data_IF_176634337725
#
_entry.id   IF_176634337725
#
_cell.length_a   1.000
_cell.length_b   1.000
_cell.length_c   1.000
_cell.angle_alpha   90.00
_cell.angle_beta   90.00
_cell.angle_gamma   90.00
#
_symmetry.space_group_name_H-M   'P 1'
#
loop_
_entity.id
_entity.type
_entity.pdbx_description
1 polymer ?
#
# COMPACT_ATOMS: atom_id res chain seq x y z
N UNK A 1 6.71 -38.96 -18.25
CA UNK A 1 5.58 -37.99 -17.33
C UNK A 1 6.33 -37.13 -16.73
N UNK A 2 6.45 -35.23 -16.59
CA UNK A 2 6.25 -34.43 -15.83
C UNK A 2 5.52 -34.89 -14.54
N UNK A 3 6.42 -35.00 -13.43
CA UNK A 3 5.96 -35.24 -11.87
C UNK A 3 4.93 -34.12 -11.86
N UNK A 4 3.76 -34.46 -10.87
CA UNK A 4 2.69 -33.31 -10.78
C UNK A 4 3.52 -32.51 -10.03
N UNK A 5 3.34 -31.48 -9.66
CA UNK A 5 4.82 -30.46 -9.51
C UNK A 5 5.09 -30.09 -8.42
N UNK A 6 6.80 -29.80 -8.11
CA UNK A 6 7.27 -29.55 -7.11
C UNK A 6 6.60 -28.24 -6.27
N UNK A 7 6.76 -28.57 -4.49
CA UNK A 7 6.44 -26.86 -4.37
C UNK A 7 6.88 -26.19 -4.93
N UNK A 8 5.92 -24.85 -5.19
CA UNK A 8 5.80 -23.91 -6.11
C UNK A 8 6.80 -22.93 -4.82
N UNK A 9 8.08 -22.14 -5.04
CA UNK A 9 8.37 -21.59 -3.45
C UNK A 9 7.72 -19.89 -4.03
N UNK A 10 7.43 -19.24 -2.61
CA UNK A 10 6.80 -17.76 -2.61
C UNK A 10 7.88 -16.73 -2.41
N UNK A 11 7.72 -15.29 -3.16
CA UNK A 11 8.62 -14.45 -3.27
C UNK A 11 7.40 -13.70 -2.56
N UNK A 12 7.04 -12.70 -1.78
CA UNK A 12 6.24 -11.92 -1.28
C UNK A 12 6.34 -10.31 -1.42
N UNK A 13 6.69 -9.30 -2.47
CA UNK A 13 6.99 -8.15 -2.00
C UNK A 13 6.10 -7.16 -2.04
N UNK A 14 6.53 -6.39 -0.92
CA UNK A 14 6.06 -5.56 -0.43
C UNK A 14 6.45 -4.02 -0.16
N UNK A 15 5.83 -2.73 -0.19
CA UNK A 15 5.75 -1.37 0.36
C UNK A 15 4.82 -1.51 1.30
N UNK A 16 5.54 -0.64 2.39
CA UNK A 16 3.78 -0.21 3.48
C UNK A 16 4.55 0.81 3.93
N UNK A 17 4.05 2.35 4.21
CA UNK A 17 4.09 3.44 4.71
C UNK A 17 4.45 3.39 5.95
N UNK A 18 2.98 2.59 6.94
CA UNK A 18 3.30 2.68 8.26
C UNK A 18 2.85 1.43 9.09
N UNK A 19 2.87 0.83 8.10
CA UNK A 19 2.67 -1.19 8.57
C UNK A 19 1.65 -1.70 8.82
N UNK A 20 0.63 -1.63 7.51
CA UNK A 20 -0.49 -2.08 7.68
C UNK A 20 -0.49 -2.96 6.51
N UNK A 21 0.20 -2.82 5.64
CA UNK A 21 0.58 -3.43 4.59
C UNK A 21 1.34 -4.49 4.47
N UNK A 22 2.56 -4.14 5.62
CA UNK A 22 3.43 -4.99 6.44
C UNK A 22 2.81 -6.43 6.98
N UNK A 23 2.27 -6.28 7.64
CA UNK A 23 1.66 -7.12 8.84
C UNK A 23 0.55 -7.55 7.77
N UNK A 24 -0.38 -7.44 6.89
CA UNK A 24 -1.09 -8.46 6.09
C UNK A 24 -0.05 -8.99 5.14
N UNK A 25 0.93 -8.35 4.70
CA UNK A 25 2.19 -9.43 4.05
C UNK A 25 2.55 -10.54 5.33
N UNK A 26 3.00 -10.03 6.00
CA UNK A 26 3.57 -11.19 7.14
C UNK A 26 2.77 -12.21 7.76
N UNK A 27 1.17 -12.09 7.70
CA UNK A 27 0.30 -12.83 8.13
C UNK A 27 -0.21 -13.39 6.80
N UNK A 28 -0.09 -13.21 6.14
CA UNK A 28 -0.54 -13.93 4.54
C UNK A 28 0.92 -14.97 4.44
N UNK A 29 2.18 -14.84 4.82
CA UNK A 29 3.41 -15.49 4.05
C UNK A 29 3.02 -16.45 5.93
N UNK A 30 2.75 -16.47 6.79
CA UNK A 30 2.46 -16.69 7.78
C UNK A 30 1.55 -18.34 7.42
N UNK A 31 0.22 -17.82 6.95
CA UNK A 31 -0.90 -19.00 6.29
C UNK A 31 -0.32 -19.92 5.96
N UNK A 32 0.62 -19.36 4.96
CA UNK A 32 1.28 -20.17 3.99
C UNK A 32 1.88 -21.00 4.34
N UNK A 33 3.22 -20.69 4.78
CA UNK A 33 4.12 -21.32 5.84
C UNK A 33 3.48 -22.48 6.52
N UNK A 34 2.46 -22.19 7.24
CA UNK A 34 1.43 -23.41 7.84
C UNK A 34 0.56 -24.16 6.90
N UNK A 35 0.33 -24.18 6.28
CA UNK A 35 -0.09 -25.25 5.32
C UNK A 35 0.93 -25.83 4.41
N UNK A 36 2.09 -25.31 4.21
CA UNK A 36 2.93 -26.01 3.65
C UNK A 36 3.54 -27.30 4.21
N UNK A 37 4.27 -26.48 5.96
CA UNK A 37 3.86 -27.64 6.75
C UNK A 37 3.04 -28.67 6.64
N UNK A 38 2.11 -28.39 7.08
CA UNK A 38 0.71 -29.41 7.02
C UNK A 38 0.69 -30.82 5.98
N UNK A 39 1.08 -30.17 4.99
CA UNK A 39 1.00 -30.69 3.38
C UNK A 39 3.08 -31.11 3.34
N UNK A 40 3.50 -31.31 4.20
CA UNK A 40 4.54 -32.00 4.11
C UNK A 40 5.43 -31.53 2.76
N UNK A 41 5.22 -29.92 2.22
CA UNK A 41 5.73 -29.56 0.83
C UNK A 41 6.82 -28.74 1.36
N UNK A 42 8.43 -28.78 1.10
CA UNK A 42 9.15 -27.81 1.38
C UNK A 42 9.28 -26.71 -0.06
N UNK A 43 8.95 -25.33 0.47
CA UNK A 43 9.10 -24.07 -0.62
C UNK A 43 10.22 -23.42 0.21
N UNK A 44 10.25 -22.70 -0.47
CA UNK A 44 11.13 -21.06 0.20
C UNK A 44 10.13 -20.19 0.29
N UNK A 45 10.39 -19.80 1.18
CA UNK A 45 9.30 -18.41 1.97
C UNK A 45 9.75 -16.86 2.16
N UNK A 46 10.19 -16.16 1.19
CA UNK A 46 10.06 -14.85 1.38
C UNK A 46 9.66 -13.28 1.23
N UNK A 47 9.75 -13.11 1.76
CA UNK A 47 9.39 -11.48 2.42
C UNK A 47 10.06 -10.53 2.04
N UNK A 48 10.15 -9.78 1.19
CA UNK A 48 10.67 -8.41 0.87
C UNK A 48 10.02 -7.14 0.51
N UNK A 49 10.65 -6.21 1.26
CA UNK A 49 10.61 -4.87 1.03
C UNK A 49 11.15 -4.34 -0.49
N UNK A 50 9.81 -3.79 -0.94
CA UNK A 50 10.93 -3.27 -2.60
C UNK A 50 11.77 -2.35 -1.88
N UNK A 51 11.84 -1.84 -0.45
CA UNK A 51 13.03 -1.17 -0.33
C UNK A 51 14.57 -1.98 -0.33
N UNK A 52 14.40 -3.30 -0.12
CA UNK A 52 15.27 -3.79 0.25
C UNK A 52 15.48 -5.02 -0.71
N UNK A 53 15.18 -5.04 -2.33
CA UNK A 53 15.12 -5.76 -3.24
C UNK A 53 16.27 -6.96 -3.37
N UNK A 54 17.67 -6.41 -3.62
CA UNK A 54 18.97 -7.24 -3.25
C UNK A 54 18.91 -8.06 -2.17
N UNK A 55 18.18 -7.95 -1.15
CA UNK A 55 17.89 -9.36 0.15
C UNK A 55 16.90 -10.36 -0.55
N UNK A 56 16.43 -10.68 -1.50
CA UNK A 56 16.02 -11.49 -2.27
C UNK A 56 17.21 -12.63 -2.47
N UNK A 57 16.53 -13.79 -2.15
CA UNK A 57 17.49 -15.17 -2.51
C UNK A 57 17.18 -16.08 -3.86
N UNK A 58 14.98 -16.01 -3.73
CA UNK A 58 14.76 -16.36 -4.64
C UNK A 58 14.67 -15.65 -6.07
N UNK A 59 15.49 -16.15 -6.85
CA UNK A 59 15.94 -15.97 -8.54
C UNK A 59 15.23 -16.75 -9.19
N UNK A 60 14.82 -18.06 -9.10
CA UNK A 60 13.98 -19.07 -10.01
C UNK A 60 12.66 -18.69 -10.25
N UNK A 61 12.44 -17.62 -11.42
CA UNK A 61 10.79 -17.23 -11.72
C UNK A 61 9.91 -18.43 -12.22
N UNK A 62 10.35 -19.42 -12.31
CA UNK A 62 9.66 -20.90 -12.61
C UNK A 62 9.58 -21.38 -11.97
N UNK A 63 9.22 -21.61 -10.87
CA UNK A 63 9.18 -22.47 -9.82
C UNK A 63 8.61 -21.85 -8.37
N UNK A 64 8.37 -20.30 -9.10
CA UNK A 64 8.41 -19.30 -7.83
C UNK A 64 6.67 -18.33 -7.95
N UNK A 65 5.70 -18.60 -7.34
CA UNK A 65 4.49 -18.01 -7.05
C UNK A 65 5.40 -16.31 -6.41
N UNK A 66 4.98 -15.43 -7.37
CA UNK A 66 5.27 -14.03 -6.93
C UNK A 66 3.92 -13.29 -6.46
N UNK A 67 4.11 -12.88 -4.92
CA UNK A 67 2.94 -11.90 -4.43
C UNK A 67 3.37 -10.35 -4.28
N UNK A 68 2.07 -9.91 -4.62
CA UNK A 68 2.99 -8.36 -4.52
C UNK A 68 1.90 -7.79 -3.42
N UNK A 69 1.64 -7.06 -2.72
CA UNK A 69 1.31 -6.44 -1.57
C UNK A 69 1.51 -4.46 -1.59
N UNK A 70 0.63 -4.10 -1.53
CA UNK A 70 0.92 -2.40 -1.14
C UNK A 70 -0.60 -1.91 -0.59
N UNK A 71 0.46 -0.58 0.02
CA UNK A 71 -1.22 0.63 0.46
C UNK A 71 -1.78 1.31 -1.05
N UNK A 72 -2.74 1.86 -0.89
CA UNK A 72 -3.82 2.40 -1.30
C UNK A 72 -2.82 3.65 -1.14
N UNK A 73 -2.67 4.23 -2.14
CA UNK A 73 -1.85 5.73 -1.87
C UNK A 73 -2.78 6.87 -3.34
N UNK A 74 -3.36 7.39 -3.05
CA UNK A 74 -3.91 8.67 -4.31
C UNK A 74 -4.71 7.87 -4.88
N UNK A 75 -5.53 6.47 -4.68
CA UNK A 75 -6.34 5.73 -5.19
C UNK A 75 -5.66 4.79 -6.22
N UNK A 76 -4.68 4.63 -6.09
CA UNK A 76 -3.51 3.76 -6.87
C UNK A 76 -2.41 2.74 -6.12
N UNK A 77 -1.43 2.37 -6.69
CA UNK A 77 -0.36 1.79 -5.93
C UNK A 77 0.58 2.78 -5.75
N UNK A 78 1.62 3.09 -4.57
CA UNK A 78 2.72 3.75 -4.91
C UNK A 78 3.69 4.11 -6.19
N UNK A 79 3.85 5.09 -6.23
CA UNK A 79 5.26 5.16 -7.34
C UNK A 79 6.24 4.59 -7.08
N UNK A 80 6.47 4.32 -6.12
CA UNK A 80 8.49 3.83 -6.09
C UNK A 80 7.96 2.27 -6.44
N UNK A 81 7.17 1.88 -6.94
CA UNK A 81 6.49 0.35 -7.69
C UNK A 81 7.39 0.36 -8.88
N UNK A 82 7.93 1.53 -9.54
CA UNK A 82 8.73 1.61 -10.87
C UNK A 82 10.37 0.58 -10.24
N UNK A 83 10.87 0.29 -9.12
CA UNK A 83 11.89 -0.01 -8.69
C UNK A 83 11.90 -1.51 -8.82
N UNK A 84 10.45 -1.53 -8.28
CA UNK A 84 10.25 -3.59 -7.96
C UNK A 84 9.68 -3.94 -10.05
N UNK A 85 8.80 -2.71 -10.96
CA UNK A 85 8.89 -3.25 -12.06
C UNK A 85 10.59 -3.79 -13.14
N UNK A 86 11.42 -2.71 -12.80
CA UNK A 86 12.49 -3.21 -13.18
C UNK A 86 13.33 -4.31 -13.06
N UNK A 87 13.10 -4.32 -11.75
CA UNK A 87 13.76 -5.40 -11.08
C UNK A 87 13.21 -6.16 -11.69
N UNK A 88 12.30 -6.88 -11.21
CA UNK A 88 11.25 -8.24 -12.09
C UNK A 88 11.12 -8.20 -13.70
N UNK A 89 11.47 -7.17 -14.27
CA UNK A 89 11.43 -7.17 -15.60
C UNK A 89 13.01 -7.60 -15.92
N UNK A 90 14.05 -7.44 -15.39
CA UNK A 90 15.07 -7.96 -15.63
C UNK A 90 15.80 -8.89 -15.20
N UNK A 91 14.76 -9.45 -13.97
CA UNK A 91 14.66 -10.85 -13.59
C UNK A 91 13.88 -11.59 -14.50
N UNK A 92 12.94 -12.09 -14.70
CA UNK A 92 12.50 -12.68 -16.07
C UNK A 92 12.66 -12.51 -17.12
N UNK A 93 13.87 -11.49 -17.83
CA UNK A 93 14.73 -11.35 -19.24
C UNK A 93 15.89 -12.06 -18.81
N UNK A 94 16.52 -12.48 -17.94
CA UNK A 94 17.40 -13.26 -17.62
C UNK A 94 17.35 -14.64 -17.71
N UNK A 95 16.14 -15.29 -17.22
CA UNK A 95 15.84 -16.40 -17.30
C UNK A 95 14.61 -17.15 -18.50
N UNK A 96 14.12 -16.27 -18.81
CA UNK A 96 13.06 -16.48 -20.68
C UNK A 96 12.97 -16.05 -21.38
N UNK A 97 13.75 -16.74 -22.63
CA UNK A 97 14.41 -16.16 -23.82
C UNK A 97 12.96 -16.20 -24.44
N UNK A 98 11.48 -16.93 -24.56
CA UNK A 98 10.43 -16.54 -24.83
C UNK A 98 9.59 -15.73 -24.52
N UNK A 99 8.70 -15.02 -25.23
CA UNK A 99 7.87 -13.49 -25.26
C UNK A 99 6.17 -14.40 -24.31
N UNK A 100 6.13 -15.70 -24.94
CA UNK A 100 5.08 -16.46 -24.08
C UNK A 100 4.50 -17.21 -22.97
N UNK A 101 5.74 -17.50 -22.10
CA UNK A 101 5.68 -18.12 -20.74
C UNK A 101 5.42 -16.92 -19.73
N UNK A 102 4.22 -16.55 -18.95
CA UNK A 102 4.10 -15.59 -18.15
C UNK A 102 3.82 -16.37 -17.05
N UNK A 103 4.73 -15.31 -15.67
CA UNK A 103 4.72 -15.70 -14.50
C UNK A 103 3.43 -15.66 -13.79
N UNK A 104 3.19 -16.96 -13.08
CA UNK A 104 1.97 -16.30 -12.03
C UNK A 104 2.05 -15.33 -10.80
N UNK A 105 1.01 -14.45 -10.39
CA UNK A 105 1.20 -13.42 -9.58
C UNK A 105 0.15 -13.84 -8.77
N UNK A 106 0.16 -13.67 -7.76
CA UNK A 106 -1.16 -12.44 -7.01
C UNK A 106 -0.86 -11.50 -6.47
N UNK A 107 -1.33 -10.49 -6.15
CA UNK A 107 -2.02 -8.79 -5.83
C UNK A 107 -2.41 -8.92 -4.52
N UNK A 108 -2.46 -7.85 -3.58
CA UNK A 108 -3.39 -7.39 -2.92
C UNK A 108 -3.14 -6.09 -2.51
N UNK A 109 -3.64 -5.62 -1.97
CA UNK A 109 -3.77 -3.98 -1.60
C UNK A 109 -4.60 -3.86 -0.39
N UNK A 110 -3.74 -3.20 0.82
CA UNK A 110 -4.34 -2.47 2.00
C UNK A 110 -4.95 -0.98 1.40
N UNK A 111 -6.43 -0.71 2.22
CA UNK A 111 -6.88 0.28 1.87
C UNK A 111 -7.78 1.10 3.00
N UNK A 112 -8.24 2.31 3.73
CA UNK A 112 -8.84 2.60 4.78
C UNK A 112 -10.62 2.68 4.39
N UNK A 113 -11.02 3.53 2.96
CA UNK A 113 -12.19 3.68 3.00
C UNK A 113 -12.47 2.71 1.50
N UNK A 114 -12.02 2.81 0.58
CA UNK A 114 -12.25 2.26 -0.38
C UNK A 114 -10.78 2.24 -1.67
N UNK A 115 -10.84 1.09 -2.15
CA UNK A 115 -9.27 0.33 -3.56
C UNK A 115 -9.34 1.28 -4.09
N UNK A 116 -10.48 1.66 -5.23
CA UNK A 116 -10.25 1.95 -6.05
C UNK A 116 -10.15 1.30 -7.49
N UNK A 117 -9.73 1.47 -8.48
CA UNK A 117 -9.02 0.91 -9.51
C UNK A 117 -7.53 0.82 -8.93
N UNK A 118 -6.89 0.33 -7.94
CA UNK A 118 -5.97 0.38 -7.51
C UNK A 118 -5.23 -1.01 -7.83
N UNK A 119 -6.14 -2.65 -7.60
CA UNK A 119 -5.74 -3.46 -7.69
C UNK A 119 -5.44 -4.09 -9.72
N UNK A 120 -6.53 -2.87 -10.42
CA UNK A 120 -6.34 -2.97 -11.75
C UNK A 120 -5.32 -2.45 -12.44
N UNK A 121 -4.89 -1.30 -12.04
CA UNK A 121 -3.84 -0.48 -12.40
C UNK A 121 -2.38 -1.54 -11.76
N UNK A 122 -2.04 -2.10 -11.06
CA UNK A 122 -1.43 -3.10 -10.47
C UNK A 122 -1.02 -3.97 -11.61
N UNK A 123 -2.37 -4.96 -11.87
CA UNK A 123 -2.56 -5.75 -13.01
C UNK A 123 -1.89 -5.78 -14.33
N UNK A 124 -2.24 -4.42 -14.85
CA UNK A 124 -1.59 -3.68 -16.12
C UNK A 124 -0.65 -3.58 -15.80
N UNK A 125 0.05 -3.05 -15.08
CA UNK A 125 1.44 -3.11 -14.88
C UNK A 125 2.50 -3.77 -15.14
N UNK A 126 1.88 -5.04 -14.15
CA UNK A 126 2.50 -6.70 -13.92
C UNK A 126 2.60 -7.27 -15.43
N UNK A 127 1.30 -7.21 -16.16
CA UNK A 127 0.99 -7.56 -17.26
C UNK A 127 1.95 -7.42 -18.44
N UNK A 128 2.16 -6.06 -18.27
CA UNK A 128 3.62 -5.34 -19.35
C UNK A 128 4.87 -6.03 -19.40
N UNK A 129 4.95 -6.63 -17.97
CA UNK A 129 6.35 -7.24 -17.91
C UNK A 129 6.25 -8.12 -17.42
N UNK A 130 5.29 -9.19 -18.36
CA UNK A 130 5.08 -10.30 -18.21
C UNK A 130 4.75 -10.98 -17.03
N UNK A 131 4.13 -10.67 -15.93
CA UNK A 131 3.38 -11.26 -15.00
C UNK A 131 2.02 -11.59 -15.49
N UNK A 132 1.51 -12.85 -14.58
CA UNK A 132 0.16 -12.95 -14.56
C UNK A 132 -1.07 -12.93 -13.48
N UNK A 133 -1.15 -11.47 -13.01
CA UNK A 133 -1.92 -11.74 -11.33
C UNK A 133 -3.18 -12.93 -11.88
N UNK A 134 -3.06 -13.75 -11.13
CA UNK A 134 -4.16 -14.59 -11.51
C UNK A 134 -5.26 -14.56 -10.42
N UNK A 135 -4.53 -13.64 -9.40
CA UNK A 135 -5.62 -13.82 -8.07
C UNK A 135 -5.28 -12.24 -7.55
N UNK A 136 -6.46 -11.88 -6.83
CA UNK A 136 -6.42 -10.03 -6.16
C UNK A 136 -7.60 -9.98 -5.21
N UNK A 137 -6.89 -9.52 -4.09
CA UNK A 137 -7.54 -9.01 -2.93
C UNK A 137 -7.50 -7.83 -1.77
N UNK A 138 -8.49 -7.08 -2.11
CA UNK A 138 -8.46 -5.87 -1.02
C UNK A 138 -8.72 -6.02 0.29
N UNK A 139 -7.90 -6.23 1.28
CA UNK A 139 -7.90 -5.42 2.70
C UNK A 139 -8.41 -4.26 3.10
N UNK A 140 -9.03 -4.12 4.19
CA UNK A 140 -9.60 -2.83 5.22
C UNK A 140 -8.51 -2.67 6.44
N UNK A 141 -7.92 -1.66 6.58
CA UNK A 141 -7.09 -1.82 7.28
C UNK A 141 -6.96 -0.04 8.19
N UNK A 142 -6.87 -0.07 9.34
CA UNK A 142 -7.07 1.52 9.71
C UNK A 142 -6.27 2.51 9.07
N UNK A 143 -7.00 3.50 9.29
CA UNK A 143 -6.07 4.70 8.66
C UNK A 143 -5.05 5.28 9.24
N UNK A 144 -3.63 5.96 8.19
CA UNK A 144 -2.57 6.32 8.44
C UNK A 144 -2.55 7.87 8.77
N UNK A 145 -3.78 8.29 8.33
CA UNK A 145 -3.99 9.73 7.65
C UNK A 145 -4.57 10.60 8.88
N UNK A 146 -4.87 12.14 8.36
CA UNK A 146 -6.18 12.79 9.41
C UNK A 146 -7.25 12.15 10.45
N UNK A 147 -7.36 11.19 9.54
CA UNK A 147 -8.27 10.89 10.77
C UNK A 147 -7.81 9.61 11.86
N UNK A 148 -6.77 9.52 11.77
CA UNK A 148 -5.82 9.04 12.66
C UNK A 148 -5.37 10.18 14.01
N UNK A 149 -5.17 10.97 13.99
CA UNK A 149 -5.17 11.96 14.71
C UNK A 149 -6.04 12.77 15.45
N UNK A 150 -7.52 12.09 15.11
CA UNK A 150 -8.98 12.58 15.95
C UNK A 150 -9.05 12.43 17.08
N UNK A 151 -10.08 12.83 17.41
CA UNK A 151 -10.72 12.25 19.01
C UNK A 151 -10.64 10.56 19.29
N UNK A 152 -10.61 9.36 19.50
CA UNK A 152 -10.63 8.21 19.28
C UNK A 152 -12.71 8.03 19.84
N UNK A 153 -13.32 8.98 20.49
CA UNK A 153 -14.63 9.22 20.97
C UNK A 153 -15.17 9.77 19.64
N UNK A 154 -14.48 10.35 18.39
CA UNK A 154 -15.15 10.69 16.98
C UNK A 154 -15.55 9.88 16.30
N UNK A 155 -16.59 10.38 15.30
CA UNK A 155 -17.17 9.52 14.48
C UNK A 155 -16.25 8.82 13.50
N UNK A 156 -15.00 9.96 12.83
CA UNK A 156 -14.39 9.97 11.77
C UNK A 156 -13.14 9.15 12.16
N UNK A 157 -12.70 8.71 13.55
CA UNK A 157 -11.79 7.86 13.68
C UNK A 157 -12.71 6.61 14.09
N UNK A 158 -13.57 6.42 14.80
CA UNK A 158 -13.94 5.23 14.71
C UNK A 158 -14.93 4.50 13.21
N UNK A 159 -15.02 5.51 12.53
CA UNK A 159 -15.25 4.70 11.22
C UNK A 159 -14.01 4.57 10.38
N UNK A 160 -12.36 4.65 10.54
CA UNK A 160 -11.95 4.15 9.81
C UNK A 160 -10.61 3.77 10.32
N UNK A 161 -10.60 3.63 11.94
CA UNK A 161 -9.52 3.05 13.04
C UNK A 161 -10.00 1.53 13.21
N UNK A 162 -10.00 0.95 12.17
CA UNK A 162 -10.11 -0.59 13.03
C UNK A 162 -9.64 -1.38 10.83
N UNK A 163 -9.66 -3.12 11.60
CA UNK A 163 -9.75 -4.06 10.42
C UNK A 163 -10.59 -4.35 10.21
N UNK A 164 -11.20 -4.24 8.64
CA UNK A 164 -12.32 -5.27 8.79
C UNK A 164 -12.60 -6.73 9.51
N UNK A 165 -13.84 -6.58 9.83
CA UNK A 165 -14.38 -8.16 11.03
C UNK A 165 -13.50 -9.39 10.72
N UNK A 166 -12.87 -10.26 11.55
CA UNK A 166 -12.61 -11.30 11.14
C UNK A 166 -11.22 -11.14 9.98
N UNK A 167 -10.37 -10.67 10.07
CA UNK A 167 -9.19 -9.91 9.23
C UNK A 167 -8.46 -11.26 9.04
N UNK A 168 -8.34 -12.31 9.75
CA UNK A 168 -7.18 -13.64 9.73
C UNK A 168 -8.35 -14.41 8.82
N UNK A 169 -9.37 -14.72 9.24
CA UNK A 169 -10.41 -15.74 8.16
C UNK A 169 -10.28 -14.97 6.54
N UNK A 170 -10.49 -13.73 6.82
CA UNK A 170 -10.21 -13.20 4.97
C UNK A 170 -8.82 -13.75 4.58
N UNK A 171 -8.19 -13.52 5.30
CA UNK A 171 -6.33 -13.89 4.97
C UNK A 171 -6.63 -15.17 4.89
N UNK A 172 -6.80 -16.35 5.78
CA UNK A 172 -7.02 -17.63 5.68
C UNK A 172 -7.88 -18.34 4.16
N UNK A 173 -8.98 -17.62 3.90
CA UNK A 173 -9.82 -17.76 2.39
C UNK A 173 -8.79 -17.44 1.15
N UNK A 174 -8.42 -16.26 1.22
CA UNK A 174 -7.48 -15.44 0.66
C UNK A 174 -6.23 -16.43 0.42
N UNK A 175 -5.64 -17.39 1.28
CA UNK A 175 -4.79 -17.82 1.39
C UNK A 175 -4.97 -19.27 -0.01
N UNK A 176 -6.75 -19.95 0.54
CA UNK A 176 -6.88 -20.90 0.07
C UNK A 176 -7.67 -20.94 -1.45
N UNK A 177 -8.03 -19.76 -1.45
CA UNK A 177 -8.02 -19.30 -3.25
C UNK A 177 -7.34 -19.36 -3.97
N UNK A 178 -6.39 -18.66 -3.89
CA UNK A 178 -4.92 -18.59 -3.99
C UNK A 178 -4.58 -19.85 -4.83
N UNK A 179 -4.23 -21.01 -3.36
CA UNK A 179 -3.59 -22.39 -3.96
C UNK A 179 -4.54 -23.08 -4.95
N UNK A 180 -6.25 -22.40 -5.12
CA UNK A 180 -6.69 -23.06 -6.16
C UNK A 180 -6.87 -23.09 -7.36
N UNK A 181 -6.37 -21.18 -7.53
CA UNK A 181 -6.21 -20.56 -8.81
C UNK A 181 -4.92 -21.18 -8.89
N UNK A 182 -3.91 -21.25 -8.35
CA UNK A 182 -2.49 -21.79 -8.93
C UNK A 182 -2.66 -22.90 -9.20
N UNK A 183 -3.23 -23.81 -8.96
CA UNK A 183 -3.59 -25.13 -9.37
C UNK A 183 -4.28 -25.18 -10.85
N UNK A 184 -5.29 -24.54 -10.79
CA UNK A 184 -6.21 -24.18 -12.24
C UNK A 184 -5.06 -23.71 -12.94
N UNK A 185 -4.13 -22.50 -12.99
CA UNK A 185 -3.40 -22.37 -13.74
C UNK A 185 -2.24 -22.83 -14.28
N UNK A 186 -1.60 -24.05 -13.54
CA UNK A 186 -0.95 -25.34 -14.01
C UNK A 186 -1.67 -26.07 -15.24
N UNK A 187 -3.19 -26.16 -15.12
CA UNK A 187 -3.50 -26.63 -16.07
C UNK A 187 -3.84 -25.92 -17.07
N UNK A 188 -4.24 -25.09 -17.60
CA UNK A 188 -4.68 -24.05 -18.44
C UNK A 188 -4.02 -22.54 -18.47
N UNK A 189 -3.22 -21.86 -18.70
CA UNK A 189 -3.35 -20.04 -18.86
C UNK A 189 -4.78 -19.71 -19.37
N UNK A 190 -5.07 -19.25 -18.37
CA UNK A 190 -6.23 -18.37 -18.35
C UNK A 190 -6.15 -17.27 -18.78
N UNK A 191 -7.15 -16.64 -19.75
CA UNK A 191 -7.02 -15.18 -20.20
C UNK A 191 -8.14 -14.13 -19.27
N UNK A 192 -7.77 -13.45 -17.90
CA UNK A 192 -8.84 -12.78 -17.24
C UNK A 192 -9.02 -12.19 -17.85
N UNK A 193 -10.87 -11.81 -17.83
CA UNK A 193 -11.11 -10.48 -18.97
C UNK A 193 -11.58 -9.35 -17.78
N UNK A 194 -10.84 -8.16 -17.52
CA UNK A 194 -10.83 -7.51 -16.74
C UNK A 194 -11.92 -6.75 -17.06
N UNK A 195 -13.20 -6.40 -16.41
CA UNK A 195 -13.98 -5.42 -16.22
C UNK A 195 -13.83 -3.70 -16.01
N UNK A 196 -13.29 -3.47 -17.30
CA UNK A 196 -12.80 -1.36 -16.24
C UNK A 196 -14.31 -0.95 -16.03
N UNK A 197 -14.08 -0.31 -15.22
CA UNK A 197 -15.37 0.95 -14.82
C UNK A 197 -14.56 2.22 -15.13
N UNK A 198 -14.89 2.86 -16.01
CA UNK A 198 -14.78 4.33 -17.12
C UNK A 198 -14.79 5.36 -15.49
N UNK A 199 -16.17 5.03 -15.19
CA UNK A 199 -16.47 6.33 -13.76
C UNK A 199 -15.48 6.30 -13.26
N UNK A 200 -15.11 5.48 -12.61
CA UNK A 200 -13.97 5.47 -11.68
C UNK A 200 -12.22 6.28 -11.65
N UNK A 201 -11.91 6.39 -13.25
CA UNK A 201 -11.23 7.20 -14.05
C UNK A 201 -11.44 8.81 -13.70
N UNK A 202 -12.50 9.41 -14.57
CA UNK A 202 -12.84 10.38 -13.88
C UNK A 202 -12.82 11.28 -13.01
N UNK A 203 -13.01 10.32 -11.72
CA UNK A 203 -13.16 11.20 -10.12
C UNK A 203 -11.33 10.94 -10.12
N UNK A 204 -9.81 11.04 -10.76
CA UNK A 204 -9.05 11.07 -10.65
C UNK A 204 -8.32 12.71 -10.52
N UNK A 205 -9.11 13.04 -11.79
CA UNK A 205 -8.73 14.33 -11.91
C UNK A 205 -8.65 15.79 -10.96
N UNK A 206 -9.37 15.87 -9.91
CA UNK A 206 -9.36 16.31 -8.59
C UNK A 206 -8.96 16.00 -7.64
N UNK A 207 -7.97 14.53 -7.35
CA UNK A 207 -7.94 14.00 -6.68
C UNK A 207 -6.49 15.27 -5.95
N UNK A 208 -5.63 15.16 -6.77
CA UNK A 208 -4.31 15.81 -6.41
C UNK A 208 -4.37 16.90 -5.82
N UNK A 209 -5.09 17.71 -6.18
CA UNK A 209 -5.88 19.21 -5.93
C UNK A 209 -6.63 18.67 -4.59
N UNK A 210 -7.36 17.47 -3.92
CA UNK A 210 -8.07 17.75 -2.54
C UNK A 210 -6.83 17.34 -2.07
N UNK A 211 -5.82 16.49 -2.14
CA UNK A 211 -5.08 15.39 -1.28
C UNK A 211 -3.97 16.93 -0.54
N UNK A 212 -3.36 17.98 -1.67
CA UNK A 212 -2.55 18.81 -1.38
C UNK A 212 -3.12 19.68 -0.60
N UNK A 213 -4.74 19.77 -0.69
CA UNK A 213 -5.42 20.93 0.37
C UNK A 213 -5.09 20.19 2.15
N UNK A 214 -5.64 18.79 1.95
CA UNK A 214 -5.48 17.76 3.01
C UNK A 214 -4.10 17.77 4.09
N UNK A 215 -3.21 17.51 3.00
CA UNK A 215 -2.07 17.62 3.35
C UNK A 215 -1.14 18.66 3.10
N UNK A 216 -1.47 19.88 3.53
CA UNK A 216 -0.30 20.44 2.90
C UNK A 216 1.12 20.43 3.34
N UNK A 217 2.34 21.01 2.88
CA UNK A 217 4.29 20.65 2.96
C UNK A 217 4.10 20.23 4.23
N UNK A 218 4.93 19.00 4.20
CA UNK A 218 5.71 18.49 5.38
C UNK A 218 6.11 19.70 6.04
N UNK A 219 6.30 19.37 7.67
CA UNK A 219 6.62 20.56 8.14
C UNK A 219 7.45 20.27 9.54
N UNK A 220 8.11 20.45 9.98
CA UNK A 220 8.87 19.79 11.16
C UNK A 220 9.03 21.47 12.14
N UNK A 221 8.57 20.95 13.46
CA UNK A 221 8.72 21.57 14.31
C UNK A 221 10.22 22.54 15.40
N UNK A 222 10.00 23.05 16.18
CA UNK A 222 11.53 23.19 17.41
C UNK A 222 11.75 22.50 18.09
N UNK A 223 10.48 21.45 18.53
CA UNK A 223 10.84 20.14 19.39
C UNK A 223 11.87 18.98 18.39
N UNK A 224 11.91 19.27 17.17
CA UNK A 224 12.83 18.10 16.81
C UNK A 224 14.64 18.09 17.25
N UNK A 225 14.74 17.19 17.83
CA UNK A 225 16.08 16.35 18.01
C UNK A 225 17.09 16.22 17.35
N UNK A 226 17.10 16.60 16.01
CA UNK A 226 17.79 16.07 14.63
C UNK A 226 18.40 14.82 15.23
N UNK A 227 17.37 13.84 15.16
CA UNK A 227 17.87 12.48 15.42
C UNK A 227 18.01 11.62 13.76
N UNK A 228 17.38 12.37 12.56
CA UNK A 228 17.66 11.94 11.33
C UNK A 228 16.36 10.19 11.39
N UNK A 229 16.04 9.87 12.26
CA UNK A 229 14.74 9.03 12.02
C UNK A 229 13.92 8.51 10.72
N UNK A 230 13.30 10.36 10.41
CA UNK A 230 12.70 10.34 9.45
C UNK A 230 13.36 10.46 7.89
N UNK A 231 14.78 11.02 8.09
CA UNK A 231 15.17 10.76 7.14
C UNK A 231 15.74 9.23 6.67
N UNK A 232 16.28 8.58 7.38
CA UNK A 232 16.09 7.06 7.03
C UNK A 232 15.18 6.77 6.76
N UNK A 233 13.82 6.82 7.49
CA UNK A 233 12.92 6.28 7.16
C UNK A 233 12.02 6.66 5.55
N UNK A 234 12.58 7.69 4.75
CA UNK A 234 11.88 8.23 3.71
C UNK A 234 12.26 7.60 2.39
N UNK A 235 11.23 7.03 1.86
CA UNK A 235 11.76 6.41 0.77
C UNK A 235 11.82 6.64 -0.32
N UNK A 236 11.38 8.15 -0.82
CA UNK A 236 12.19 9.10 -1.46
C UNK A 236 13.12 10.05 -1.38
N UNK A 237 13.82 9.44 -0.21
CA UNK A 237 15.03 10.57 -0.05
C UNK A 237 14.86 12.10 0.42
N UNK A 238 13.27 12.25 0.47
CA UNK A 238 12.69 14.13 0.42
C UNK A 238 13.54 14.68 1.86
N UNK A 239 14.14 14.01 2.94
CA UNK A 239 14.71 14.48 3.89
C UNK A 239 15.91 14.44 3.96
N UNK A 240 16.55 15.26 4.17
CA UNK A 240 18.13 15.52 4.44
C UNK A 240 18.47 16.26 5.40
N UNK A 241 19.27 15.78 6.26
CA UNK A 241 19.97 15.89 7.70
C UNK A 241 21.23 16.91 7.38
N UNK A 242 21.18 18.27 7.71
CA UNK A 242 21.84 19.37 7.60
C UNK A 242 22.59 19.13 9.19
N UNK A 243 23.65 19.86 9.66
CA UNK A 243 24.33 20.58 10.85
C UNK A 243 22.89 21.14 11.60
N UNK A 244 22.21 21.87 11.22
CA UNK A 244 21.34 22.57 12.33
C UNK A 244 19.65 22.24 12.00
N UNK A 245 19.74 21.59 10.55
CA UNK A 245 18.55 21.02 10.68
C UNK A 245 18.17 19.92 9.70
N UNK A 246 16.51 19.31 9.64
CA UNK A 246 16.65 18.50 8.70
C UNK A 246 16.00 19.27 7.66
N UNK A 247 16.40 19.67 6.17
CA UNK A 247 16.08 19.89 5.47
C UNK A 247 14.91 18.98 4.58
N UNK A 248 14.15 19.74 4.08
CA UNK A 248 13.28 18.97 3.60
C UNK A 248 13.08 19.85 1.43
N UNK A 249 13.41 18.72 0.65
CA UNK A 249 14.47 18.67 -0.77
C UNK A 249 13.26 18.80 -1.51
N UNK A 250 12.13 18.08 -2.07
CA UNK A 250 11.21 18.33 -2.90
C UNK A 250 9.95 17.63 -2.46
N UNK A 251 9.05 18.90 -1.60
CA UNK A 251 7.53 17.93 -1.09
C UNK A 251 6.47 17.83 -2.59
N UNK A 252 7.10 17.69 -3.76
CA UNK A 252 6.48 17.67 -5.16
C UNK A 252 6.54 16.11 -5.09
N UNK A 253 7.72 15.67 -5.08
CA UNK A 253 7.94 14.49 -4.85
C UNK A 253 7.74 13.34 -3.80
N UNK A 254 7.13 13.86 -2.49
CA UNK A 254 6.25 13.12 -1.42
C UNK A 254 5.45 11.84 -2.08
N UNK A 255 5.96 10.98 -1.46
CA UNK A 255 4.73 9.60 -1.88
C UNK A 255 3.52 10.16 -0.83
N UNK A 256 3.45 10.51 0.38
CA UNK A 256 2.38 10.93 1.60
C UNK A 256 2.00 9.34 2.10
N UNK A 257 3.21 8.70 2.23
CA UNK A 257 3.29 7.59 2.51
C UNK A 257 3.19 7.97 4.84
N UNK A 258 3.44 9.12 5.22
CA UNK A 258 3.13 9.15 6.65
C UNK A 258 4.23 8.85 7.52
N UNK A 259 4.85 8.20 6.95
CA UNK A 259 5.98 7.16 7.92
C UNK A 259 7.15 8.58 9.05
N UNK A 260 7.22 9.10 7.82
CA UNK A 260 8.12 10.39 9.07
C UNK A 260 7.53 10.74 10.04
N UNK A 261 5.87 11.21 9.46
CA UNK A 261 5.28 11.83 10.89
C UNK A 261 4.67 10.84 11.79
N UNK A 262 4.88 9.50 11.69
CA UNK A 262 4.20 8.74 12.67
C UNK A 262 5.40 7.98 13.47
N UNK A 263 6.49 7.83 12.78
CA UNK A 263 7.96 7.25 13.24
C UNK A 263 8.64 8.47 14.34
N UNK A 264 8.36 9.72 13.70
CA UNK A 264 9.63 10.65 14.35
C UNK A 264 8.98 10.40 16.06
N UNK A 265 10.28 9.92 16.97
CA UNK A 265 10.23 9.66 18.56
C UNK A 265 9.57 11.09 19.16
N UNK A 266 10.30 12.74 18.65
CA UNK A 266 9.90 13.70 19.45
C UNK A 266 8.22 14.41 18.99
N UNK A 267 7.63 13.55 17.75
CA UNK A 267 6.43 14.00 17.08
C UNK A 267 6.35 15.49 16.77
N UNK A 268 7.66 15.58 16.03
CA UNK A 268 7.86 17.34 15.45
C UNK A 268 7.36 17.04 14.00
N UNK A 269 7.00 16.46 13.10
CA UNK A 269 6.40 16.44 12.03
C UNK A 269 5.15 16.34 11.79
N UNK A 270 4.61 17.50 10.93
CA UNK A 270 2.92 17.49 10.41
C UNK A 270 2.67 17.97 9.32
N UNK A 271 1.83 17.56 9.03
CA UNK A 271 1.46 18.02 7.36
C UNK A 271 -0.01 19.16 7.01
N UNK A 272 0.71 19.90 7.70
CA UNK A 272 -0.41 21.20 8.17
C UNK A 272 -0.88 21.13 9.37
N UNK A 273 -1.68 21.84 9.52
CA UNK A 273 -2.54 21.92 10.70
C UNK A 273 -3.64 20.65 11.29
N UNK A 274 -4.21 19.88 10.24
CA UNK A 274 -4.77 19.15 10.34
C UNK A 274 -4.24 18.05 11.22
N UNK A 275 -2.65 17.62 11.12
CA UNK A 275 -1.90 16.74 11.42
C UNK A 275 -0.90 16.96 13.06
N UNK A 276 -1.38 17.99 13.24
CA UNK A 276 -0.49 18.67 14.46
C UNK A 276 -0.81 17.73 15.68
N UNK A 277 -0.44 18.07 16.85
CA UNK A 277 -0.50 17.07 17.75
C UNK A 277 0.35 15.80 18.29
N UNK A 278 0.19 15.72 19.03
CA UNK A 278 0.25 14.04 19.83
C UNK A 278 0.29 12.77 19.26
N UNK A 279 -0.82 12.93 18.57
CA UNK A 279 -1.50 11.09 18.31
C UNK A 279 0.06 10.40 17.76
N UNK A 280 -0.08 9.12 17.17
CA UNK A 280 0.45 8.66 16.18
C UNK A 280 -0.06 7.37 16.37
N UNK A 281 0.18 6.98 14.83
CA UNK A 281 -0.44 5.33 14.43
C UNK A 281 0.77 4.77 14.13
N UNK A 282 0.71 4.05 15.47
CA UNK A 282 2.14 3.10 15.68
C UNK A 282 2.27 1.47 15.49
N UNK A 283 2.97 0.60 15.43
CA UNK A 283 3.58 -0.65 15.13
C UNK A 283 2.39 -1.36 16.21
N UNK A 284 2.20 -0.32 17.77
CA UNK A 284 1.50 -1.12 18.58
C UNK A 284 0.27 -0.59 18.56
N UNK A 285 -0.52 0.37 17.85
CA UNK A 285 -1.64 0.23 17.51
C UNK A 285 -2.47 -0.52 16.74
N UNK A 286 -1.42 -0.86 15.41
CA UNK A 286 -1.91 -1.79 14.62
C UNK A 286 -2.00 -3.16 14.95
N UNK A 287 -1.33 -3.70 15.83
CA UNK A 287 -1.34 -4.96 16.63
C UNK A 287 -2.59 -4.95 17.44
N UNK A 288 -2.75 -3.75 18.33
CA UNK A 288 -4.04 -3.68 18.73
C UNK A 288 -5.02 -4.20 18.07
N UNK A 289 -5.49 -3.05 17.00
CA UNK A 289 -6.31 -3.13 16.09
C UNK A 289 -6.88 -4.83 14.95
N UNK A 290 -5.49 -5.06 14.75
CA UNK A 290 -5.70 -6.30 14.62
C UNK A 290 -5.87 -6.97 15.25
N UNK A 291 -5.81 -7.31 16.49
CA UNK A 291 -6.63 -8.46 17.95
C UNK A 291 -7.44 -8.42 17.83
N UNK A 292 -8.14 -6.90 17.82
CA UNK A 292 -9.46 -6.57 17.73
C UNK A 292 -10.43 -6.86 16.59
N UNK A 293 -10.09 -7.13 15.61
CA UNK A 293 -10.52 -7.38 14.49
C UNK A 293 -11.17 -9.20 14.59
N UNK A 294 -9.06 -9.78 14.56
CA UNK A 294 -9.53 -11.39 14.86
C UNK A 294 -10.54 -11.73 16.23
N UNK A 295 -10.28 -10.97 17.47
CA UNK A 295 -11.49 -11.32 17.98
C UNK A 295 -12.89 -10.99 18.05
N UNK A 296 -13.16 -10.40 16.62
CA UNK A 296 -14.57 -10.28 16.33
C UNK A 296 -14.68 -8.74 16.50
N UNK A 297 -14.08 -8.27 17.02
CA UNK A 297 -14.49 -6.66 17.69
C UNK A 297 -14.66 -5.85 16.52
N UNK A 298 -15.48 -5.49 15.78
CA UNK A 298 -15.91 -4.73 14.31
C UNK A 298 -15.71 -3.19 14.96
N UNK A 299 -16.10 -2.47 14.07
CA UNK A 299 -16.15 -1.21 14.02
C UNK A 299 -17.89 -1.18 13.85
N UNK A 300 -18.47 -0.41 14.64
CA UNK A 300 -20.23 -0.17 14.72
C UNK A 300 -20.67 0.43 13.18
N UNK A 301 -19.52 1.13 12.86
CA UNK A 301 -20.10 1.43 11.44
C UNK A 301 -19.37 0.58 10.23
N UNK A 302 -18.82 -0.39 10.41
CA UNK A 302 -18.79 -1.53 9.55
C UNK A 302 -20.13 -1.67 8.32
N UNK A 303 -21.35 -1.76 8.99
CA UNK A 303 -22.63 -1.93 8.22
C UNK A 303 -23.04 -1.01 7.04
N UNK A 304 -22.61 0.57 7.91
CA UNK A 304 -22.29 2.12 7.06
C UNK A 304 -22.43 2.37 6.43
N UNK A 305 -21.09 1.84 5.71
CA UNK A 305 -19.79 2.03 4.79
C UNK A 305 -19.98 2.87 3.77
N UNK A 306 -21.13 3.03 2.97
CA UNK A 306 -21.63 3.50 1.84
C UNK A 306 -22.05 5.30 2.72
N UNK A 307 -22.77 4.92 3.33
CA UNK A 307 -23.25 6.00 3.93
C UNK A 307 -22.02 7.04 4.17
N UNK A 308 -21.28 6.90 5.42
CA UNK A 308 -19.64 6.95 5.68
C UNK A 308 -18.56 7.60 4.69
N UNK A 309 -19.16 6.58 2.97
CA UNK A 309 -18.32 7.26 1.96
C UNK A 309 -18.94 8.48 1.77
N UNK A 310 -19.83 8.52 1.28
CA UNK A 310 -20.65 9.60 1.00
C UNK A 310 -20.81 10.61 1.92
N UNK A 311 -20.71 10.69 2.80
CA UNK A 311 -20.63 11.52 3.85
C UNK A 311 -19.34 12.17 4.03
N UNK A 312 -18.25 11.43 4.08
CA UNK A 312 -17.04 12.10 3.95
C UNK A 312 -16.06 12.82 2.83
N UNK A 313 -16.84 11.80 1.45
CA UNK A 313 -16.86 12.63 -0.01
C UNK A 313 -17.32 14.29 0.29
N UNK A 314 -18.86 14.48 0.77
CA UNK A 314 -19.20 15.70 1.09
C UNK A 314 -18.22 16.39 1.42
N UNK A 315 -17.91 15.94 2.79
CA UNK A 315 -16.91 16.98 3.82
C UNK A 315 -15.23 17.28 3.14
N UNK A 316 -14.61 15.96 2.21
CA UNK A 316 -13.93 16.33 1.28
C UNK A 316 -13.65 17.47 0.41
N UNK A 317 -15.17 17.35 -0.32
CA UNK A 317 -15.48 18.38 -1.30
C UNK A 317 -15.77 19.92 -0.68
N UNK A 318 -16.31 19.86 0.28
CA UNK A 318 -16.60 20.90 1.09
C UNK A 318 -14.87 21.65 1.67
N UNK A 319 -14.70 20.92 2.68
CA UNK A 319 -12.56 21.31 2.58
C UNK A 319 -12.17 22.07 1.53
N UNK A 320 -12.24 21.48 0.52
CA UNK A 320 -11.62 21.70 -0.54
C UNK A 320 -11.92 23.16 -1.18
N UNK A 321 -13.29 23.25 -1.26
CA UNK A 321 -14.10 24.46 -2.29
C UNK A 321 -13.48 25.54 -1.24
N UNK A 322 -13.43 25.44 -0.39
CA UNK A 322 -12.98 26.50 1.13
C UNK A 322 -12.06 27.03 0.98
N UNK A 323 -10.90 25.91 1.06
CA UNK A 323 -9.30 26.16 0.97
C UNK A 323 -8.55 25.91 -0.56
N UNK A 324 -8.86 25.87 -1.52
CA UNK A 324 -8.56 25.83 -3.54
C UNK A 324 -7.59 26.83 -3.51
N UNK A 325 -7.98 28.13 -2.84
CA UNK A 325 -7.83 29.53 -3.18
C UNK A 325 -6.83 29.89 -2.14
N UNK A 326 -6.44 29.40 -1.17
CA UNK A 326 -4.75 30.13 -0.41
C UNK A 326 -4.26 30.42 -1.41
N UNK A 327 -3.00 31.26 -1.15
CA UNK A 327 -2.03 31.57 -1.34
C UNK A 327 -1.13 30.15 -1.89
N UNK A 328 -0.62 29.52 -1.09
CA UNK A 328 0.24 28.53 -1.10
C UNK A 328 0.00 27.45 -2.01
N UNK A 329 -1.21 27.33 -2.53
CA UNK A 329 -1.68 26.11 -3.58
C UNK A 329 -1.63 26.77 -4.91
N UNK A 330 -1.92 28.00 -5.12
CA UNK A 330 -1.69 29.07 -6.49
C UNK A 330 0.04 28.70 -6.80
N UNK A 331 0.89 28.76 -5.50
CA UNK A 331 2.30 28.87 -5.76
C UNK A 331 2.69 27.31 -6.26
N UNK A 332 2.03 26.43 -5.81
CA UNK A 332 2.45 24.64 -5.89
C UNK A 332 1.87 24.29 -7.38
N UNK A 333 0.42 24.92 -7.51
CA UNK A 333 0.07 24.99 -8.76
C UNK A 333 0.96 25.49 -10.26
N UNK A 334 1.10 26.42 -9.99
CA UNK A 334 2.35 27.17 -10.99
C UNK A 334 3.48 25.98 -10.91
N UNK A 335 4.20 25.81 -10.00
CA UNK A 335 5.10 24.47 -10.68
C UNK A 335 4.76 23.34 -10.65
N UNK A 336 4.04 22.66 -10.26
CA UNK A 336 3.23 21.74 -11.19
C UNK A 336 2.85 21.89 -12.56
N UNK A 337 2.52 22.73 -13.31
CA UNK A 337 1.95 23.40 -14.37
C UNK A 337 3.58 23.54 -15.04
N UNK A 338 4.46 24.04 -14.66
CA UNK A 338 5.89 23.87 -15.47
C UNK A 338 6.75 22.64 -15.47
N UNK A 339 6.08 21.45 -15.02
CA UNK A 339 6.66 20.71 -14.96
C UNK A 339 6.19 19.52 -16.09
N UNK A 340 4.99 20.00 -16.42
CA UNK A 340 4.63 19.18 -18.49
C UNK A 340 5.83 18.26 -18.77
N UNK A 341 6.41 17.15 -18.78
CA UNK A 341 6.61 16.22 -19.50
C UNK A 341 7.13 16.66 -20.63
N UNK A 342 8.76 16.56 -20.21
CA UNK A 342 9.88 16.42 -21.11
C UNK A 342 10.35 14.70 -21.21
#
# INVERSE_FOLDING_TARGET
MEKIGDPMDYALYYFSGTGNTKLISTEIMKVIEVKRKQEMKVSNLELISIENLEECSIRNLKSTVVGIGFPVHKFTFPRNFQVLFRYLKKLRNSQLSSSNKRIPAFIFCTYTRFPANSLENMNKELKKIGFDPIFSQAFKCPSNGIASMKDPSSYEYQSVMYFEHHIDKKISNFVQELEEKIQEYKISPFSIKNSRNPIESLKLTIVESIEHTKYPFLQIDDSCVLCGACVKACPEHNLVKEEKEIRIIDPVDCLHCLRCMHHCPQKSISFGELTTGSKRYTPNVIRKLYKDSVNGIGSAYEKDFQSIVKQWRKDTLAYWKEHREKQWWKNTRKRMKSRNFK
#
